data_IF_713437484289
#
_entry.id   IF_713437484289
#
_cell.length_a   1.000
_cell.length_b   1.000
_cell.length_c   1.000
_cell.angle_alpha   90.00
_cell.angle_beta   90.00
_cell.angle_gamma   90.00
#
_symmetry.space_group_name_H-M   'P 1'
#
loop_
_entity.id
_entity.type
_entity.pdbx_description
1 polymer ?
#
# COMPACT_ATOMS: atom_id res chain seq x y z
N UNK A 1 -62.74 -53.47 -6.70
CA UNK A 1 -64.25 -53.77 -5.70
C UNK A 1 -63.57 -52.69 -4.86
N UNK A 2 -65.09 -51.54 -4.75
CA UNK A 2 -65.37 -50.22 -3.85
C UNK A 2 -63.77 -49.19 -4.09
N UNK A 3 -63.63 -48.05 -4.44
CA UNK A 3 -65.20 -46.88 -4.55
C UNK A 3 -65.41 -45.93 -3.59
N UNK A 4 -64.65 -45.07 -3.48
CA UNK A 4 -65.51 -43.62 -2.93
C UNK A 4 -64.82 -42.73 -2.65
N UNK A 5 -64.50 -41.33 -3.35
CA UNK A 5 -65.10 -40.30 -3.53
C UNK A 5 -65.15 -39.88 -2.13
N UNK A 6 -64.98 -38.48 -2.35
CA UNK A 6 -64.59 -37.44 -0.90
C UNK A 6 -64.52 -35.92 -1.48
N UNK A 7 -65.06 -35.22 -1.73
CA UNK A 7 -64.78 -33.87 -1.97
C UNK A 7 -64.01 -33.31 -0.87
N UNK A 8 -63.54 -31.82 -0.28
CA UNK A 8 -63.92 -31.02 -0.20
C UNK A 8 -62.67 -29.91 -0.12
N UNK A 9 -62.57 -28.77 -1.00
CA UNK A 9 -62.58 -27.04 -0.65
C UNK A 9 -62.19 -26.35 0.84
N UNK A 10 -60.90 -25.62 0.20
CA UNK A 10 -60.76 -24.52 1.17
C UNK A 10 -59.21 -23.95 0.90
N UNK A 11 -59.38 -22.87 -0.05
CA UNK A 11 -58.70 -21.41 0.28
C UNK A 11 -57.77 -21.52 1.31
N UNK A 12 -56.70 -21.11 0.81
CA UNK A 12 -56.03 -19.38 0.97
C UNK A 12 -54.88 -18.91 0.73
N UNK A 13 -54.31 -18.83 -0.23
CA UNK A 13 -53.41 -17.79 -0.08
C UNK A 13 -52.58 -16.71 0.67
N UNK A 14 -51.57 -17.62 0.20
CA UNK A 14 -50.43 -16.23 0.61
C UNK A 14 -48.83 -16.26 -0.08
N UNK A 15 -49.09 -15.72 -0.30
CA UNK A 15 -48.01 -14.90 -1.17
C UNK A 15 -46.33 -14.83 -0.49
N UNK A 16 -45.81 -16.07 -1.34
CA UNK A 16 -44.49 -15.47 -1.11
C UNK A 16 -43.90 -14.78 -1.65
N UNK A 17 -43.75 -13.45 -1.85
CA UNK A 17 -43.26 -12.55 -2.41
C UNK A 17 -41.89 -11.89 -1.07
N UNK A 18 -40.69 -12.60 -1.27
CA UNK A 18 -39.49 -12.32 -0.79
C UNK A 18 -38.39 -13.16 -0.98
N UNK A 19 -37.90 -12.77 -2.49
CA UNK A 19 -36.51 -13.14 -2.44
C UNK A 19 -35.87 -12.30 -4.49
N UNK A 20 -36.44 -11.42 -4.29
CA UNK A 20 -36.01 -10.58 -5.38
C UNK A 20 -35.02 -9.65 -4.74
N UNK A 21 -35.10 -8.85 -3.75
CA UNK A 21 -34.27 -8.05 -2.80
C UNK A 21 -32.89 -8.02 -2.90
N UNK A 22 -32.66 -9.77 -2.93
CA UNK A 22 -30.48 -9.80 -1.92
C UNK A 22 -30.20 -10.06 -3.68
N UNK A 23 -30.79 -10.84 -4.69
CA UNK A 23 -30.41 -10.55 -5.67
C UNK A 23 -29.14 -9.52 -6.21
N UNK A 24 -30.36 -8.22 -6.37
CA UNK A 24 -30.01 -6.91 -6.58
C UNK A 24 -28.99 -6.37 -5.92
N UNK A 25 -28.82 -6.54 -4.27
CA UNK A 25 -27.63 -6.02 -3.48
C UNK A 25 -26.42 -6.65 -3.71
N UNK A 26 -26.50 -7.98 -4.54
CA UNK A 26 -25.08 -9.08 -4.52
C UNK A 26 -24.38 -8.52 -6.51
N UNK A 27 -25.49 -8.43 -7.20
CA UNK A 27 -25.23 -7.55 -8.69
C UNK A 27 -24.48 -6.05 -8.82
N UNK A 28 -25.26 -5.55 -7.83
CA UNK A 28 -24.56 -4.08 -7.40
C UNK A 28 -23.94 -4.38 -6.61
N UNK A 29 -23.17 -5.06 -5.83
CA UNK A 29 -22.11 -5.23 -5.14
C UNK A 29 -20.67 -5.72 -6.03
N UNK A 30 -21.14 -6.62 -6.77
CA UNK A 30 -20.37 -7.27 -7.60
C UNK A 30 -20.04 -6.29 -9.21
N UNK A 31 -21.16 -5.44 -9.70
CA UNK A 31 -20.56 -4.26 -10.53
C UNK A 31 -19.68 -3.10 -9.75
N UNK A 32 -19.96 -2.82 -8.46
CA UNK A 32 -19.06 -1.45 -7.86
C UNK A 32 -17.18 -2.25 -8.09
N UNK A 33 -17.49 -3.58 -8.08
CA UNK A 33 -15.65 -4.70 -7.59
C UNK A 33 -14.87 -4.52 -8.91
N UNK A 34 -15.71 -4.01 -10.42
CA UNK A 34 -14.81 -4.41 -11.66
C UNK A 34 -13.61 -3.50 -11.32
N UNK A 35 -13.17 -3.24 -10.64
CA UNK A 35 -11.49 -2.69 -9.99
C UNK A 35 -10.90 -3.62 -9.01
N UNK A 36 -11.38 -4.12 -8.09
CA UNK A 36 -10.71 -4.77 -6.67
C UNK A 36 -10.72 -6.22 -7.36
N UNK A 37 -11.70 -6.60 -7.65
CA UNK A 37 -11.16 -8.71 -7.96
C UNK A 37 -9.77 -8.67 -8.07
N UNK A 38 -9.51 -8.44 -9.17
CA UNK A 38 -7.83 -8.84 -9.16
C UNK A 38 -6.69 -8.13 -7.90
N UNK A 39 -7.00 -7.25 -7.09
CA UNK A 39 -6.22 -6.97 -5.97
C UNK A 39 -6.53 -7.72 -5.11
N UNK A 40 -7.65 -8.36 -4.44
CA UNK A 40 -8.69 -9.12 -3.47
C UNK A 40 -7.86 -10.57 -3.66
N UNK A 41 -8.03 -11.00 -5.13
CA UNK A 41 -7.37 -12.25 -5.41
C UNK A 41 -5.98 -12.29 -4.99
N UNK A 42 -5.21 -11.40 -5.52
CA UNK A 42 -3.50 -10.93 -5.65
C UNK A 42 -3.42 -11.23 -4.14
N UNK A 43 -3.96 -10.22 -2.77
CA UNK A 43 -3.56 -10.57 -1.64
C UNK A 43 -3.98 -11.78 -1.15
N UNK A 44 -4.77 -11.91 -1.50
CA UNK A 44 -5.83 -13.56 -1.17
C UNK A 44 -4.63 -15.00 -0.79
N UNK A 45 -3.88 -14.69 -2.45
CA UNK A 45 -2.74 -15.78 -2.61
C UNK A 45 -1.85 -15.43 -2.05
N UNK A 46 -1.28 -14.37 -1.71
CA UNK A 46 -0.21 -14.07 -1.05
C UNK A 46 -0.54 -14.23 0.11
N UNK A 47 -1.41 -13.59 1.05
CA UNK A 47 -1.75 -13.96 2.11
C UNK A 47 -1.33 -15.45 2.80
N UNK A 48 -1.59 -16.32 1.84
CA UNK A 48 -1.99 -17.62 1.80
C UNK A 48 -0.60 -18.29 1.76
N UNK A 49 0.74 -17.74 0.85
CA UNK A 49 1.59 -17.86 0.49
C UNK A 49 2.51 -17.67 1.74
N UNK A 50 2.30 -16.58 3.07
CA UNK A 50 2.79 -16.44 4.06
C UNK A 50 2.04 -17.56 4.95
N UNK A 51 1.03 -17.53 5.27
CA UNK A 51 0.49 -18.54 6.29
C UNK A 51 1.19 -19.80 6.21
N UNK A 52 0.88 -20.18 4.76
CA UNK A 52 2.02 -21.50 4.23
C UNK A 52 3.53 -21.52 4.93
N UNK A 53 4.40 -20.42 5.03
CA UNK A 53 5.49 -20.39 5.41
C UNK A 53 5.35 -20.57 6.30
N UNK A 54 4.63 -19.64 7.64
CA UNK A 54 4.49 -20.06 9.30
C UNK A 54 4.39 -21.51 8.83
N UNK A 55 3.49 -22.16 9.27
CA UNK A 55 3.09 -23.53 9.08
C UNK A 55 4.41 -24.24 8.92
N UNK A 56 5.05 -24.05 7.54
CA UNK A 56 6.29 -24.77 7.72
C UNK A 56 7.64 -24.69 8.20
N UNK A 57 7.47 -23.38 8.62
CA UNK A 57 8.56 -23.35 9.47
C UNK A 57 8.53 -23.41 10.81
N UNK A 58 6.88 -22.97 11.61
CA UNK A 58 6.91 -23.52 12.65
C UNK A 58 6.60 -24.98 12.95
N UNK A 59 6.76 -26.20 11.71
CA UNK A 59 6.57 -27.25 11.70
C UNK A 59 8.47 -27.70 11.48
N UNK A 60 9.21 -26.70 11.33
CA UNK A 60 10.64 -27.45 11.46
C UNK A 60 11.06 -26.79 12.99
N UNK A 61 10.43 -25.71 13.57
CA UNK A 61 11.04 -25.43 14.91
C UNK A 61 11.28 -26.50 16.04
N UNK A 62 10.13 -27.06 15.83
CA UNK A 62 9.53 -28.38 16.97
C UNK A 62 10.94 -29.48 16.43
N UNK A 63 11.22 -29.52 15.79
CA UNK A 63 12.20 -30.93 15.21
C UNK A 63 13.14 -30.70 15.69
N UNK A 64 13.97 -31.55 16.61
CA UNK A 64 15.21 -31.69 17.59
C UNK A 64 16.42 -31.68 16.43
N UNK A 65 16.29 -31.89 15.18
CA UNK A 65 17.04 -32.22 14.54
C UNK A 65 18.01 -31.26 14.05
N UNK A 66 17.78 -30.07 14.33
CA UNK A 66 18.53 -28.61 13.61
C UNK A 66 18.95 -27.94 15.10
N UNK A 67 19.77 -27.27 14.53
CA UNK A 67 21.07 -26.31 15.64
C UNK A 67 20.09 -24.81 16.13
N UNK A 68 20.53 -24.52 16.86
CA UNK A 68 20.17 -22.94 17.21
C UNK A 68 19.79 -22.25 16.47
N UNK A 69 21.27 -22.04 15.66
CA UNK A 69 21.11 -21.08 14.71
C UNK A 69 19.81 -20.99 13.39
N UNK A 70 19.47 -22.52 13.02
CA UNK A 70 18.98 -23.03 11.94
C UNK A 70 17.11 -22.58 12.94
N UNK A 71 17.11 -22.79 13.83
CA UNK A 71 16.16 -22.47 14.65
C UNK A 71 15.72 -21.01 14.38
N UNK A 72 16.90 -20.16 15.14
CA UNK A 72 16.62 -18.72 14.77
C UNK A 72 16.07 -18.00 13.76
N UNK A 73 16.59 -18.92 12.15
CA UNK A 73 16.35 -18.15 11.45
C UNK A 73 15.21 -18.88 10.99
N UNK A 74 14.33 -20.13 11.27
CA UNK A 74 13.15 -20.28 11.16
C UNK A 74 11.76 -19.00 11.45
N UNK A 75 12.33 -19.07 13.48
CA UNK A 75 11.53 -17.83 13.95
C UNK A 75 11.61 -16.58 13.25
N UNK A 76 12.97 -15.64 12.68
CA UNK A 76 12.39 -15.23 11.84
C UNK A 76 11.85 -15.08 10.55
N UNK A 77 11.99 -15.98 9.79
CA UNK A 77 11.18 -16.32 8.88
C UNK A 77 9.54 -16.61 9.00
N UNK A 78 9.20 -17.09 10.39
CA UNK A 78 7.90 -16.41 10.99
C UNK A 78 7.61 -15.39 10.93
N UNK A 79 8.31 -14.57 11.59
CA UNK A 79 8.34 -13.20 11.90
C UNK A 79 7.92 -12.22 10.66
N UNK A 80 8.73 -12.41 9.82
CA UNK A 80 8.70 -11.80 8.54
C UNK A 80 7.98 -12.30 8.03
N UNK A 81 6.84 -13.22 7.98
CA UNK A 81 5.81 -13.87 7.01
C UNK A 81 4.64 -13.11 7.52
N UNK A 82 4.84 -13.21 9.39
CA UNK A 82 3.49 -12.06 10.15
C UNK A 82 3.94 -10.64 9.41
N UNK A 83 4.78 -10.34 9.99
CA UNK A 83 4.83 -8.79 9.02
C UNK A 83 4.27 -8.13 7.91
N UNK A 84 4.41 -9.59 6.50
CA UNK A 84 3.82 -9.12 5.53
C UNK A 84 2.45 -9.32 5.59
N UNK A 85 2.10 -10.21 6.15
CA UNK A 85 0.71 -10.35 6.06
C UNK A 85 0.13 -9.35 6.67
N UNK A 86 0.37 -8.31 7.98
CA UNK A 86 -0.16 -7.07 8.39
C UNK A 86 -0.04 -6.19 7.51
N UNK A 87 1.28 -5.94 7.03
CA UNK A 87 1.40 -4.66 5.95
C UNK A 87 0.28 -5.14 4.50
N UNK A 88 0.00 -6.28 4.06
CA UNK A 88 -1.09 -6.64 3.08
C UNK A 88 -2.06 -6.71 3.74
N UNK A 89 -2.93 -6.22 4.60
CA UNK A 89 -4.26 -6.02 5.57
C UNK A 89 -4.10 -4.79 5.63
N UNK A 90 -3.12 -4.21 6.03
CA UNK A 90 -3.21 -2.42 6.28
C UNK A 90 -3.63 -1.96 4.43
N UNK A 91 -2.92 -2.42 3.83
CA UNK A 91 -3.14 -2.28 2.18
C UNK A 91 -4.19 -2.50 1.70
N UNK A 92 -4.79 -3.26 2.23
CA UNK A 92 -6.27 -3.71 1.77
C UNK A 92 -7.17 -2.74 2.43
N UNK A 93 -7.18 -2.56 3.99
CA UNK A 93 -8.11 -1.55 4.51
C UNK A 93 -7.84 -0.35 3.56
N UNK A 94 -6.66 0.55 3.48
CA UNK A 94 -6.74 1.70 2.99
C UNK A 94 -7.45 2.07 1.49
N UNK A 95 -7.30 0.28 0.60
CA UNK A 95 -7.57 0.42 -0.39
C UNK A 95 -9.52 0.88 -0.81
N UNK A 96 -9.77 -0.55 0.41
CA UNK A 96 -11.17 -0.05 0.72
C UNK A 96 -12.00 1.16 1.01
N UNK A 97 -10.98 1.93 1.70
CA UNK A 97 -11.45 3.01 2.10
C UNK A 97 -11.70 4.46 1.09
N UNK A 98 -10.22 4.28 0.58
CA UNK A 98 -10.47 4.71 -1.12
C UNK A 98 -11.43 4.64 -1.91
N UNK A 99 -11.67 3.22 -1.89
CA UNK A 99 -12.70 2.83 -3.14
C UNK A 99 -14.28 3.26 -2.63
N UNK A 100 -14.44 3.22 -1.32
CA UNK A 100 -15.98 4.50 -1.10
C UNK A 100 -16.29 5.55 -1.15
N UNK A 101 -14.82 6.33 -2.26
CA UNK A 101 -15.20 7.61 -2.63
C UNK A 101 -15.15 8.74 -1.55
N UNK A 102 -14.98 8.08 0.07
CA UNK A 102 -15.10 8.87 1.29
C UNK A 102 -13.80 9.47 1.53
N UNK A 103 -12.53 8.89 0.77
CA UNK A 103 -11.66 9.75 1.50
C UNK A 103 -10.80 10.80 0.64
N UNK A 104 -11.37 11.75 0.97
CA UNK A 104 -10.40 13.27 0.46
C UNK A 104 -8.86 13.36 1.09
N UNK A 105 -8.05 13.81 0.46
CA UNK A 105 -6.83 14.10 1.12
C UNK A 105 -6.94 14.99 2.12
N UNK A 106 -6.02 14.50 3.45
CA UNK A 106 -6.03 15.51 4.49
C UNK A 106 -4.95 16.49 4.70
N UNK A 107 -4.28 17.58 3.83
CA UNK A 107 -3.40 18.47 4.23
C UNK A 107 -3.41 18.91 5.81
N UNK A 108 -2.39 18.98 5.79
CA UNK A 108 -2.06 19.37 7.41
C UNK A 108 -0.74 20.08 7.33
N UNK A 109 -0.13 21.26 8.17
CA UNK A 109 0.71 21.91 7.99
C UNK A 109 2.05 20.69 8.29
N UNK A 110 3.24 20.77 7.83
CA UNK A 110 3.96 19.56 8.54
C UNK A 110 5.24 20.36 7.92
N UNK A 111 6.84 19.61 8.62
CA UNK A 111 8.03 20.06 8.28
C UNK A 111 8.72 18.88 7.94
N UNK A 112 8.85 18.49 6.45
CA UNK A 112 8.95 17.15 5.97
C UNK A 112 10.64 16.72 6.48
N UNK A 113 11.93 17.85 7.01
CA UNK A 113 13.07 17.34 8.08
C UNK A 113 12.57 16.54 9.12
N UNK A 114 11.49 16.91 9.57
CA UNK A 114 11.19 16.06 10.93
C UNK A 114 10.39 14.67 10.51
N UNK A 115 9.88 14.89 9.88
CA UNK A 115 9.15 13.57 9.14
C UNK A 115 9.86 12.55 8.54
N UNK A 116 10.65 13.20 7.55
CA UNK A 116 12.05 12.48 7.04
C UNK A 116 13.06 11.68 8.04
N UNK A 117 13.35 12.29 9.31
CA UNK A 117 13.79 11.63 10.35
C UNK A 117 13.57 11.01 10.96
N UNK A 118 11.86 11.10 11.26
CA UNK A 118 11.47 9.77 11.77
C UNK A 118 11.29 8.66 10.94
N UNK A 119 10.83 8.55 9.83
CA UNK A 119 11.04 7.52 8.78
C UNK A 119 12.45 7.00 8.56
N UNK A 120 13.49 7.81 8.62
CA UNK A 120 14.92 7.17 8.48
C UNK A 120 15.00 6.69 9.47
N UNK A 121 15.03 7.00 10.81
CA UNK A 121 15.16 6.78 12.09
C UNK A 121 14.44 5.21 12.04
N UNK A 122 12.94 5.10 11.88
CA UNK A 122 12.09 3.86 11.64
C UNK A 122 13.13 2.82 10.99
N UNK A 123 13.16 3.52 9.16
CA UNK A 123 14.12 2.45 8.49
C UNK A 123 15.20 1.62 9.33
N UNK A 124 16.02 2.46 9.58
CA UNK A 124 17.13 2.34 10.33
C UNK A 124 17.04 1.03 11.32
N UNK A 125 15.75 0.81 12.15
CA UNK A 125 15.31 -0.25 13.39
C UNK A 125 15.19 -0.88 12.89
N UNK A 126 14.32 -0.91 11.59
CA UNK A 126 14.00 -2.27 10.70
C UNK A 126 15.32 -2.74 10.28
N UNK A 127 16.04 -2.27 9.57
CA UNK A 127 17.41 -2.72 9.40
C UNK A 127 18.69 -3.35 9.86
N UNK A 128 18.05 -3.51 11.52
CA UNK A 128 18.39 -3.96 12.50
C UNK A 128 18.52 -5.41 12.48
N UNK A 129 17.37 -5.86 12.40
CA UNK A 129 17.55 -7.54 11.93
C UNK A 129 18.68 -8.21 11.40
N UNK A 130 18.63 -9.24 11.71
CA UNK A 130 19.43 -10.17 11.28
C UNK A 130 19.11 -10.79 9.69
N UNK A 131 17.83 -10.67 9.27
CA UNK A 131 17.65 -10.78 7.99
C UNK A 131 18.19 -9.46 6.75
N UNK A 132 19.04 -8.32 7.59
CA UNK A 132 19.22 -7.04 6.43
C UNK A 132 20.54 -6.80 6.96
N UNK A 133 21.31 -7.74 7.43
CA UNK A 133 22.59 -6.89 8.01
C UNK A 133 23.61 -6.57 7.20
N UNK A 134 23.46 -7.07 5.81
CA UNK A 134 24.21 -7.00 4.60
C UNK A 134 23.96 -5.63 3.77
N UNK A 135 22.37 -5.10 4.35
CA UNK A 135 22.02 -3.97 3.34
C UNK A 135 22.02 -2.85 4.45
N UNK A 136 22.74 -1.78 3.37
CA UNK A 136 23.13 -0.16 4.39
C UNK A 136 22.32 0.71 3.63
N UNK A 137 21.79 1.38 5.06
CA UNK A 137 21.15 2.55 4.50
C UNK A 137 21.65 3.72 4.37
N UNK A 138 21.70 4.92 3.09
CA UNK A 138 21.93 5.94 3.31
C UNK A 138 20.89 6.97 2.92
N UNK A 139 21.13 7.99 3.68
CA UNK A 139 20.44 9.60 3.49
C UNK A 139 20.95 10.05 2.44
N UNK A 140 19.89 10.88 1.83
CA UNK A 140 20.08 11.90 0.57
C UNK A 140 19.35 13.42 0.73
N UNK A 141 19.41 13.75 2.02
CA UNK A 141 18.56 14.93 1.96
C UNK A 141 19.51 16.42 2.08
N UNK A 142 19.00 16.80 0.73
CA UNK A 142 19.35 18.28 0.64
C UNK A 142 19.05 19.08 2.29
N UNK A 143 19.72 19.57 2.85
CA UNK A 143 19.48 20.27 4.30
C UNK A 143 18.53 21.47 3.62
N UNK A 144 16.89 21.59 3.55
CA UNK A 144 16.41 22.35 3.47
C UNK A 144 16.13 23.29 4.58
N UNK A 145 15.88 24.43 4.51
CA UNK A 145 16.00 25.32 5.80
C UNK A 145 14.36 25.34 6.43
N UNK A 146 14.31 24.78 7.59
CA UNK A 146 13.32 24.53 8.23
C UNK A 146 11.94 25.30 8.17
N UNK A 147 11.15 24.81 6.69
CA UNK A 147 9.97 25.23 6.36
C UNK A 147 8.97 24.34 6.02
N UNK A 148 7.72 25.15 6.54
CA UNK A 148 6.62 24.01 7.11
C UNK A 148 5.62 24.52 5.41
N UNK A 149 5.67 23.03 5.10
CA UNK A 149 4.51 22.94 4.05
C UNK A 149 3.25 22.20 4.00
N UNK A 150 2.20 22.79 3.12
CA UNK A 150 0.88 21.65 3.42
C UNK A 150 0.84 20.62 2.85
N UNK A 151 0.66 19.53 3.50
CA UNK A 151 1.43 18.09 2.71
C UNK A 151 0.45 17.20 3.56
N UNK A 152 -0.44 16.02 2.56
CA UNK A 152 -1.33 15.34 3.48
C UNK A 152 0.13 14.10 3.93
N UNK A 153 0.57 14.13 5.35
CA UNK A 153 1.71 13.68 5.73
C UNK A 153 1.09 12.36 5.75
N UNK A 154 0.05 11.84 6.45
CA UNK A 154 0.00 10.64 6.42
C UNK A 154 -0.15 9.46 5.23
N UNK A 155 -0.86 9.99 4.22
CA UNK A 155 -0.69 9.52 2.77
C UNK A 155 1.08 9.10 2.25
N UNK A 156 1.71 10.40 2.16
CA UNK A 156 2.86 10.46 1.58
C UNK A 156 3.34 9.60 3.03
N UNK A 157 3.66 9.50 4.47
CA UNK A 157 4.76 8.49 4.82
C UNK A 157 4.24 7.51 4.50
N UNK A 158 2.61 6.99 4.41
CA UNK A 158 2.43 5.50 3.78
C UNK A 158 2.96 5.08 2.67
N UNK A 159 3.00 5.92 1.52
CA UNK A 159 3.68 5.87 -0.08
C UNK A 159 4.95 5.70 0.61
N UNK A 160 5.58 6.14 1.32
CA UNK A 160 7.62 5.82 1.87
C UNK A 160 7.22 4.71 2.18
N UNK A 161 6.78 4.42 2.89
CA UNK A 161 7.36 3.07 3.90
C UNK A 161 6.51 2.33 2.69
N UNK A 162 5.65 1.86 1.77
CA UNK A 162 4.99 0.78 1.27
C UNK A 162 6.24 0.89 0.35
N UNK A 163 7.23 1.77 -0.26
CA UNK A 163 8.17 1.83 -1.27
C UNK A 163 9.48 1.34 -0.67
N UNK A 164 9.53 1.69 0.61
CA UNK A 164 10.77 1.28 1.23
C UNK A 164 10.63 -0.31 1.72
N UNK A 165 9.45 -0.47 1.83
CA UNK A 165 9.39 -2.15 1.92
C UNK A 165 9.26 -2.89 0.79
N UNK A 166 9.19 -2.55 -0.23
CA UNK A 166 9.53 -2.65 -1.64
C UNK A 166 10.98 -3.07 -2.03
N UNK A 167 11.78 -1.60 -1.91
CA UNK A 167 13.12 -1.79 -1.77
C UNK A 167 13.54 -2.76 -0.94
N UNK A 168 13.51 -3.13 -0.15
CA UNK A 168 14.08 -3.82 1.30
C UNK A 168 13.55 -5.37 1.05
N UNK A 169 12.54 -5.89 0.14
CA UNK A 169 12.36 -6.78 -0.69
C UNK A 169 13.20 -7.42 -1.55
N UNK A 170 13.69 -6.20 -2.43
CA UNK A 170 14.56 -6.48 -3.77
C UNK A 170 15.66 -6.76 -3.16
N UNK A 171 16.23 -5.91 -2.13
CA UNK A 171 17.55 -5.81 -2.06
C UNK A 171 18.23 -6.95 -0.33
N UNK A 172 19.37 -7.88 -1.37
CA UNK A 172 19.67 -8.93 0.07
C UNK A 172 20.73 -8.58 0.52
N UNK A 173 21.77 -7.82 -0.28
CA UNK A 173 23.15 -7.31 0.41
C UNK A 173 23.74 -5.62 -0.69
N UNK A 174 24.09 -4.98 -0.41
CA UNK A 174 24.49 -3.46 -0.53
C UNK A 174 24.00 -2.72 -0.01
N UNK A 175 23.19 -1.61 -0.47
CA UNK A 175 22.44 -0.15 -0.31
C UNK A 175 20.77 -0.02 -0.53
N UNK A 176 19.86 0.63 0.55
CA UNK A 176 19.04 1.59 0.39
C UNK A 176 19.19 2.92 0.22
N UNK A 177 19.30 3.65 -0.76
CA UNK A 177 19.46 5.15 -0.45
C UNK A 177 18.20 5.73 -0.59
N UNK A 178 17.76 6.40 0.29
CA UNK A 178 16.37 7.29 0.91
C UNK A 178 16.48 8.88 0.82
N UNK A 179 15.26 9.54 0.17
CA UNK A 179 16.20 10.68 0.46
C UNK A 179 14.87 11.79 -0.70
N UNK A 180 14.76 12.87 -0.54
CA UNK A 180 13.64 13.70 -0.79
C UNK A 180 14.34 15.62 -1.35
N UNK A 181 13.38 15.75 -1.98
CA UNK A 181 13.49 17.04 -2.21
C UNK A 181 12.64 18.04 -3.04
N UNK A 182 12.44 19.17 -2.37
CA UNK A 182 10.96 20.03 -2.92
C UNK A 182 11.72 21.48 -3.85
N UNK A 183 11.03 21.56 -4.92
CA UNK A 183 11.76 22.62 -5.65
C UNK A 183 10.14 22.74 -6.71
N UNK A 184 9.87 23.90 -7.18
CA UNK A 184 8.98 23.92 -7.86
C UNK A 184 7.41 23.75 -7.43
N UNK A 185 7.29 23.72 -5.84
CA UNK A 185 5.92 23.69 -5.60
C UNK A 185 5.70 22.07 -4.99
N UNK A 186 6.57 21.36 -5.32
CA UNK A 186 6.66 19.93 -5.73
C UNK A 186 7.21 19.24 -4.49
N UNK A 187 6.84 18.13 -3.62
CA UNK A 187 7.65 17.28 -2.91
C UNK A 187 8.04 16.17 -4.08
N UNK A 188 9.44 16.00 -4.19
CA UNK A 188 9.82 15.04 -4.40
C UNK A 188 10.30 13.99 -3.73
N UNK A 189 9.92 12.81 -3.70
CA UNK A 189 10.68 11.71 -2.71
C UNK A 189 11.16 10.49 -3.25
N UNK A 190 12.53 10.11 -3.11
CA UNK A 190 12.96 8.84 -3.99
C UNK A 190 13.73 7.65 -3.02
N UNK A 191 13.28 6.43 -3.57
CA UNK A 191 14.24 5.43 -2.93
C UNK A 191 15.07 4.90 -4.09
N UNK A 192 16.52 4.80 -3.88
CA UNK A 192 17.57 3.82 -5.18
C UNK A 192 18.00 2.84 -4.32
N UNK A 193 17.74 1.54 -4.71
CA UNK A 193 18.26 0.58 -4.45
C UNK A 193 19.34 -0.37 -5.22
N UNK A 194 20.12 -1.27 -4.41
CA UNK A 194 21.23 -2.07 -5.43
C UNK A 194 20.68 -3.46 -6.05
N UNK A 195 19.60 -3.78 -5.68
CA UNK A 195 18.49 -4.69 -5.96
C UNK A 195 18.90 -5.34 -7.50
N UNK A 196 17.66 -6.43 -7.47
CA UNK A 196 17.85 -7.21 -9.08
C UNK A 196 16.90 -5.86 -10.16
N UNK A 197 16.41 -5.10 -9.12
CA UNK A 197 15.41 -3.91 -9.92
C UNK A 197 13.92 -4.24 -10.45
N UNK A 198 13.23 -3.00 -10.90
CA UNK A 198 11.98 -2.86 -11.26
C UNK A 198 11.68 -3.20 -12.20
N UNK A 199 11.83 -3.69 -13.15
CA UNK A 199 11.97 -3.92 -14.65
C UNK A 199 10.18 -4.11 -14.69
N UNK A 200 9.94 -4.80 -14.32
CA UNK A 200 8.52 -5.12 -14.50
C UNK A 200 7.52 -4.40 -13.92
N UNK A 201 7.95 -3.43 -12.91
CA UNK A 201 7.00 -2.72 -11.72
C UNK A 201 6.95 -1.04 -12.42
N UNK A 202 8.20 -1.05 -13.89
CA UNK A 202 8.02 -0.06 -14.52
C UNK A 202 7.12 -0.28 -15.74
N UNK A 203 7.00 -1.31 -16.34
CA UNK A 203 5.67 -1.84 -17.03
C UNK A 203 4.32 -1.26 -16.72
N UNK A 204 3.75 -2.36 -15.06
CA UNK A 204 3.19 -1.99 -14.87
C UNK A 204 2.42 -0.45 -14.09
N UNK A 205 3.60 0.18 -13.91
CA UNK A 205 3.61 1.71 -13.92
C UNK A 205 2.67 2.46 -15.11
N UNK A 206 2.93 1.75 -16.11
CA UNK A 206 2.74 3.09 -17.21
C UNK A 206 1.38 1.92 -18.00
N UNK A 207 1.00 0.84 -17.67
CA UNK A 207 -0.48 0.16 -17.74
C UNK A 207 -1.09 0.82 -17.57
N UNK A 208 -2.36 0.92 -18.32
CA UNK A 208 -3.78 1.53 -18.14
C UNK A 208 -4.70 0.85 -17.38
N UNK A 209 -4.67 -1.00 -17.22
CA UNK A 209 -5.06 -1.50 -16.85
C UNK A 209 -4.17 -2.40 -16.05
N UNK A 210 -4.53 -2.49 -14.62
CA UNK A 210 -3.97 -2.65 -13.36
C UNK A 210 -3.80 -3.89 -13.31
N UNK A 211 -5.57 -4.28 -13.53
CA UNK A 211 -6.06 -5.41 -13.20
C UNK A 211 -5.09 -6.80 -13.87
N UNK A 212 -5.52 -6.34 -15.25
CA UNK A 212 -4.62 -7.34 -16.53
C UNK A 212 -3.25 -7.54 -15.42
N UNK A 213 -2.03 -6.26 -15.52
CA UNK A 213 -0.96 -6.55 -15.14
C UNK A 213 -0.45 -7.28 -13.53
N UNK A 214 -1.43 -7.22 -13.09
CA UNK A 214 -1.39 -7.48 -11.85
C UNK A 214 -1.24 -9.21 -11.27
N UNK A 215 -1.62 -10.08 -12.50
CA UNK A 215 -1.64 -11.20 -12.80
C UNK A 215 -0.25 -11.75 -13.23
N UNK A 216 0.66 -10.80 -14.09
CA UNK A 216 1.68 -11.00 -14.64
C UNK A 216 3.11 -10.96 -13.55
N UNK A 217 2.51 -10.63 -12.49
CA UNK A 217 3.73 -10.11 -11.49
C UNK A 217 4.09 -11.69 -10.58
N UNK A 218 5.20 -12.02 -10.41
CA UNK A 218 5.19 -13.41 -9.47
C UNK A 218 5.21 -12.66 -8.13
N UNK A 219 5.67 -11.61 -7.57
CA UNK A 219 5.62 -11.02 -6.59
C UNK A 219 4.56 -10.13 -6.45
N UNK A 220 3.59 -10.89 -5.98
CA UNK A 220 2.14 -10.17 -5.42
C UNK A 220 1.96 -9.12 -4.70
N UNK A 221 3.30 -9.19 -3.59
CA UNK A 221 3.02 -8.28 -2.57
C UNK A 221 4.08 -6.65 -3.30
N UNK A 222 4.52 -6.89 -3.94
CA UNK A 222 5.30 -5.36 -4.56
C UNK A 222 4.44 -5.15 -5.71
N UNK A 223 3.27 -5.62 -5.82
CA UNK A 223 2.40 -5.42 -7.32
C UNK A 223 1.49 -5.01 -6.25
N UNK A 224 0.47 -5.39 -5.52
CA UNK A 224 -0.24 -4.91 -4.66
C UNK A 224 0.26 -3.25 -3.99
N UNK A 225 1.14 -3.93 -3.41
CA UNK A 225 1.83 -2.13 -2.25
C UNK A 225 2.23 -0.95 -4.28
N UNK A 226 2.38 -1.53 -4.76
CA UNK A 226 2.96 -0.47 -6.05
C UNK A 226 1.63 -0.10 -6.50
N UNK A 227 0.43 -0.61 -6.58
CA UNK A 227 -1.00 -0.44 -7.28
C UNK A 227 -1.68 0.93 -6.35
N UNK A 228 -1.59 0.54 -4.51
CA UNK A 228 -1.84 1.30 -4.07
C UNK A 228 -1.14 2.68 -3.64
N UNK A 229 -0.08 2.77 -3.84
CA UNK A 229 1.10 3.75 -3.70
C UNK A 229 0.95 4.59 -4.59
N UNK A 230 0.32 4.25 -6.26
CA UNK A 230 0.23 5.06 -6.94
C UNK A 230 -1.17 5.33 -7.34
N UNK A 231 -1.85 4.62 -6.61
CA UNK A 231 -3.62 5.52 -6.04
C UNK A 231 -3.58 6.34 -5.03
N UNK A 232 -2.83 6.49 -4.14
CA UNK A 232 -2.63 7.63 -2.93
C UNK A 232 -1.90 8.54 -3.66
N UNK A 233 -0.82 8.55 -4.31
CA UNK A 233 -0.14 10.02 -4.90
C UNK A 233 -1.43 10.30 -6.20
N UNK A 234 -1.91 9.31 -6.97
CA UNK A 234 -2.89 9.99 -8.15
C UNK A 234 -3.95 11.03 -6.68
N UNK A 235 -4.81 10.33 -5.85
CA UNK A 235 -5.17 11.08 -4.75
C UNK A 235 -4.99 12.54 -4.48
N UNK A 236 -3.47 12.76 -4.46
CA UNK A 236 -2.62 14.16 -4.38
C UNK A 236 -2.30 14.86 -5.44
N UNK A 237 -2.59 14.29 -6.57
CA UNK A 237 -2.55 15.10 -8.02
C UNK A 237 -0.82 15.13 -8.12
N UNK A 238 -0.18 13.82 -7.49
CA UNK A 238 0.55 13.37 -7.57
C UNK A 238 1.53 12.35 -8.62
N UNK A 239 2.59 12.47 -8.91
CA UNK A 239 2.75 11.09 -9.96
C UNK A 239 4.20 10.35 -9.57
N UNK A 240 4.13 9.27 -9.89
CA UNK A 240 5.22 7.89 -9.43
C UNK A 240 6.19 7.53 -10.81
N UNK A 241 6.98 7.12 -10.62
CA UNK A 241 7.81 6.52 -12.03
C UNK A 241 9.10 5.59 -11.32
N UNK A 242 9.60 5.04 -12.50
CA UNK A 242 10.77 4.09 -11.73
C UNK A 242 11.93 4.18 -12.68
N UNK A 243 12.80 4.58 -12.65
CA UNK A 243 14.42 4.90 -13.01
C UNK A 243 15.05 3.73 -13.03
N UNK A 244 15.32 2.89 -13.92
CA UNK A 244 16.57 1.76 -14.25
C UNK A 244 17.40 2.22 -14.89
N UNK A 245 18.96 1.64 -14.61
CA UNK A 245 20.07 1.77 -15.68
C UNK A 245 20.54 0.52 -15.65
N UNK A 246 19.47 -0.72 -15.49
CA UNK A 246 19.68 -2.00 -15.97
C UNK A 246 21.13 -3.07 -14.92
N UNK A 247 21.59 -2.22 -14.60
CA UNK A 247 22.84 -3.12 -13.99
C UNK A 247 23.28 -2.79 -12.71
N UNK A 248 22.92 -1.58 -11.99
CA UNK A 248 23.56 -1.23 -10.52
C UNK A 248 22.29 -0.46 -9.76
N UNK A 249 20.96 -1.13 -10.31
CA UNK A 249 19.72 -1.35 -9.05
C UNK A 249 18.92 -0.30 -9.75
N UNK A 250 18.09 0.17 -8.72
CA UNK A 250 16.50 0.67 -9.35
C UNK A 250 16.81 2.03 -8.69
N UNK A 251 15.77 3.13 -9.04
CA UNK A 251 15.00 3.82 -8.48
C UNK A 251 13.80 4.22 -8.91
N UNK A 252 12.77 3.99 -7.24
CA UNK A 252 11.28 4.58 -7.40
C UNK A 252 11.32 6.03 -6.92
N UNK A 253 10.59 6.75 -7.68
CA UNK A 253 10.22 7.79 -7.67
C UNK A 253 9.00 8.37 -7.69
N UNK A 254 8.35 9.62 -6.65
CA UNK A 254 6.93 10.10 -6.49
C UNK A 254 7.34 11.48 -6.10
N UNK A 255 6.25 12.36 -7.07
CA UNK A 255 6.23 14.17 -6.50
C UNK A 255 4.66 14.11 -6.58
N UNK A 256 4.64 14.89 -5.42
CA UNK A 256 3.10 15.17 -4.81
C UNK A 256 3.31 17.08 -4.95
N UNK A 257 1.93 17.41 -5.45
CA UNK A 257 2.26 19.27 -4.86
C UNK A 257 2.33 19.44 -3.54
N UNK A 258 2.64 20.31 -3.42
CA UNK A 258 3.08 21.26 -1.84
C UNK A 258 2.38 22.62 -1.85
N UNK A 259 2.24 22.83 -0.78
CA UNK A 259 2.16 24.37 -0.96
C UNK A 259 3.24 25.25 0.71
N UNK A 260 3.69 26.30 0.77
CA UNK A 260 4.45 26.87 1.58
C UNK A 260 3.65 27.11 2.86
N UNK A 261 3.77 26.92 3.83
CA UNK A 261 2.22 27.40 4.83
C UNK A 261 2.95 28.70 5.27
N UNK A 262 3.47 28.94 5.43
CA UNK A 262 3.60 30.78 5.52
C UNK A 262 2.90 31.55 3.99
N UNK A 263 3.34 31.25 3.03
CA UNK A 263 2.08 31.75 2.48
C UNK A 263 0.54 31.24 2.00
N UNK A 264 0.46 30.64 2.82
CA UNK A 264 -1.13 30.46 2.54
C UNK A 264 -1.40 30.99 3.76
N UNK A 265 -0.90 31.16 5.16
CA UNK A 265 -1.33 31.90 6.11
C UNK A 265 -1.54 33.37 5.63
N UNK A 266 -0.28 34.00 4.94
CA UNK A 266 -0.27 35.23 4.32
C UNK A 266 -1.60 35.53 3.49
N UNK A 267 -1.86 34.38 2.58
CA UNK A 267 -3.07 34.02 1.72
C UNK A 267 -4.62 34.60 2.54
N UNK A 268 -4.69 33.81 4.08
CA UNK A 268 -5.99 33.70 4.41
C UNK A 268 -6.08 34.80 5.33
N UNK A 269 -4.90 35.68 5.83
CA UNK A 269 -4.90 36.70 6.55
C UNK A 269 -5.37 37.67 5.77
N UNK A 270 -4.82 38.15 4.63
CA UNK A 270 -5.27 38.59 3.28
C UNK A 270 -6.78 39.03 2.91
N UNK A 271 -7.62 37.40 2.86
CA UNK A 271 -9.00 37.59 2.78
C UNK A 271 -9.90 37.64 4.22
N UNK A 272 -9.38 37.27 5.29
CA UNK A 272 -10.17 37.97 6.23
C UNK A 272 -10.04 39.37 6.64
N UNK A 273 -9.33 40.01 6.01
CA UNK A 273 -9.00 41.65 6.35
C UNK A 273 -9.82 42.37 5.38
N UNK A 274 -9.78 41.62 3.87
CA UNK A 274 -11.19 41.97 2.89
C UNK A 274 -12.36 42.05 3.21
N UNK A 275 -12.94 40.63 4.12
CA UNK A 275 -14.29 40.85 4.28
C UNK A 275 -14.36 41.41 5.44
N UNK A 276 -13.78 41.56 6.26
CA UNK A 276 -13.85 42.88 7.05
C UNK A 276 -13.84 44.11 7.34
N UNK A 277 -14.02 44.73 6.02
CA UNK A 277 -13.90 45.92 5.39
C UNK A 277 -15.20 45.99 4.55
N UNK A 278 -15.79 45.15 4.27
CA UNK A 278 -17.14 45.48 3.99
C UNK A 278 -18.44 45.40 4.81
#
# INVERSE_FOLDING_TARGET
MFDLSGHSKGESGESVSKSKDTGHSIESFNQNMNGCPSILTGMSREMRTQMNAIVAFSFLLNKKEYSEEEREEFSNQIYSSCEQIISLFDNFLDSAIIDTGNSKPEPGICNPNEEFNNLFSEFRETLKKEQYKEVILVSDNQTFQNSEYLIDTNRVTRVIRNLFQIALNNTKSGYIKVGYLIKNDKFTFFIVDSGQGYFKCKEFLQSQDMTQSLSKFNDTFTAVSMALSRKLIQMMDGSIWIESNGLTGSGIYFSVPVSNAVNVEDAMNKFSNTVSTI
#
